data_IF_800698713737
#
_entry.id   IF_800698713737
#
_cell.length_a   1.000
_cell.length_b   1.000
_cell.length_c   1.000
_cell.angle_alpha   90.00
_cell.angle_beta   90.00
_cell.angle_gamma   90.00
#
_symmetry.space_group_name_H-M   'P 1'
#
loop_
_entity.id
_entity.type
_entity.pdbx_description
1 polymer ?
2 non-polymer ?
3 non-polymer ?
4 water ?
#
# COMPACT_ATOMS: atom_id res chain seq x y z
N UNK A 1 -18.78 4.38 16.86
CA UNK A 1 -18.46 4.75 15.50
C UNK A 1 -17.45 3.78 14.86
N UNK A 2 -16.18 3.85 15.29
CA UNK A 2 -15.15 3.03 14.65
C UNK A 2 -15.02 1.68 15.35
N UNK A 3 -14.86 0.59 14.61
CA UNK A 3 -14.62 -0.70 15.25
C UNK A 3 -13.32 -0.67 16.03
N UNK A 4 -13.25 -1.48 17.08
CA UNK A 4 -12.03 -1.54 17.86
C UNK A 4 -10.88 -2.18 17.08
N UNK A 5 -11.21 -3.08 16.16
CA UNK A 5 -10.22 -3.75 15.33
C UNK A 5 -10.75 -3.83 13.91
N UNK A 6 -9.85 -3.73 12.93
CA UNK A 6 -10.17 -3.88 11.53
C UNK A 6 -9.13 -4.80 10.90
N UNK A 7 -9.57 -5.66 9.98
CA UNK A 7 -8.67 -6.52 9.22
C UNK A 7 -9.36 -6.76 7.88
N UNK A 8 -8.93 -6.03 6.83
CA UNK A 8 -9.61 -6.10 5.56
C UNK A 8 -9.44 -7.44 4.84
N UNK A 9 -8.50 -8.29 5.29
CA UNK A 9 -8.46 -9.65 4.78
C UNK A 9 -9.75 -10.40 5.10
N UNK A 10 -10.42 -10.03 6.20
CA UNK A 10 -11.66 -10.69 6.60
C UNK A 10 -12.77 -10.47 5.57
N UNK A 11 -12.72 -9.40 4.80
CA UNK A 11 -13.69 -9.17 3.75
C UNK A 11 -13.19 -9.59 2.37
N UNK A 12 -12.08 -10.32 2.31
CA UNK A 12 -11.53 -10.75 1.03
C UNK A 12 -11.09 -9.61 0.13
N UNK A 13 -10.57 -8.53 0.72
CA UNK A 13 -10.19 -7.33 -0.03
C UNK A 13 -8.68 -7.20 -0.23
N UNK A 14 -7.91 -8.23 0.14
CA UNK A 14 -6.45 -8.17 0.14
C UNK A 14 -5.89 -9.38 -0.62
N UNK A 15 -5.10 -9.12 -1.66
CA UNK A 15 -4.49 -10.19 -2.43
C UNK A 15 -3.33 -10.81 -1.66
N UNK A 16 -2.81 -11.91 -2.20
CA UNK A 16 -1.68 -12.56 -1.56
C UNK A 16 -0.49 -11.62 -1.47
N UNK A 17 0.36 -11.85 -0.46
CA UNK A 17 1.59 -11.09 -0.30
C UNK A 17 2.50 -11.32 -1.49
N UNK A 18 3.08 -10.24 -2.01
CA UNK A 18 3.98 -10.29 -3.15
C UNK A 18 5.42 -10.20 -2.67
N UNK A 19 6.35 -10.54 -3.55
CA UNK A 19 7.78 -10.54 -3.23
C UNK A 19 8.50 -9.65 -4.23
N UNK A 20 8.99 -8.49 -3.78
CA UNK A 20 9.57 -7.58 -4.75
C UNK A 20 10.97 -7.99 -5.18
N UNK A 21 11.66 -8.81 -4.40
CA UNK A 21 13.00 -9.24 -4.77
C UNK A 21 13.94 -8.06 -4.88
N UNK A 22 14.78 -8.09 -5.92
CA UNK A 22 15.84 -7.09 -6.14
C UNK A 22 15.34 -5.94 -7.00
N UNK A 23 14.45 -5.16 -6.41
CA UNK A 23 13.84 -4.03 -7.10
C UNK A 23 13.10 -3.19 -6.08
N UNK A 24 13.46 -1.92 -5.96
CA UNK A 24 12.83 -1.05 -4.99
C UNK A 24 11.46 -0.60 -5.42
N UNK A 25 10.52 -1.55 -5.55
CA UNK A 25 9.18 -1.24 -6.03
C UNK A 25 8.13 -1.26 -4.92
N UNK A 26 8.53 -1.06 -3.66
CA UNK A 26 7.54 -1.08 -2.58
C UNK A 26 6.45 -0.06 -2.84
N UNK A 27 6.82 1.09 -3.41
CA UNK A 27 5.83 2.12 -3.71
C UNK A 27 4.79 1.61 -4.69
N UNK A 28 5.20 0.82 -5.69
CA UNK A 28 4.25 0.27 -6.65
C UNK A 28 3.35 -0.77 -6.01
N UNK A 29 3.90 -1.65 -5.18
CA UNK A 29 3.10 -2.68 -4.54
C UNK A 29 2.12 -2.07 -3.56
N UNK A 30 2.55 -1.04 -2.83
CA UNK A 30 1.64 -0.35 -1.92
C UNK A 30 0.47 0.25 -2.70
N UNK A 31 0.76 0.88 -3.84
CA UNK A 31 -0.30 1.53 -4.60
C UNK A 31 -1.29 0.51 -5.17
N UNK A 32 -0.81 -0.58 -5.78
CA UNK A 32 -1.76 -1.53 -6.35
C UNK A 32 -2.56 -2.21 -5.25
N UNK A 33 -1.93 -2.47 -4.10
CA UNK A 33 -2.65 -3.08 -2.99
C UNK A 33 -3.82 -2.25 -2.53
N UNK A 34 -3.64 -0.93 -2.47
CA UNK A 34 -4.75 -0.05 -2.08
C UNK A 34 -5.87 -0.11 -3.11
N UNK A 35 -5.53 -0.12 -4.41
CA UNK A 35 -6.56 -0.11 -5.44
C UNK A 35 -7.25 -1.45 -5.56
N UNK A 36 -6.51 -2.55 -5.35
CA UNK A 36 -7.11 -3.89 -5.36
C UNK A 36 -8.29 -3.96 -4.40
N UNK A 37 -8.16 -3.35 -3.23
CA UNK A 37 -9.24 -3.38 -2.24
C UNK A 37 -10.46 -2.64 -2.76
N UNK A 38 -10.25 -1.48 -3.37
CA UNK A 38 -11.38 -0.72 -3.90
C UNK A 38 -12.05 -1.45 -5.05
N UNK A 39 -11.26 -2.08 -5.92
CA UNK A 39 -11.83 -2.85 -7.02
C UNK A 39 -12.72 -3.98 -6.51
N UNK A 40 -12.28 -4.71 -5.47
CA UNK A 40 -13.13 -5.75 -4.89
C UNK A 40 -14.36 -5.13 -4.24
N UNK A 41 -14.18 -4.05 -3.48
CA UNK A 41 -15.31 -3.37 -2.84
C UNK A 41 -16.39 -3.00 -3.86
N UNK A 42 -15.98 -2.43 -5.00
CA UNK A 42 -16.96 -1.92 -5.95
C UNK A 42 -17.48 -2.96 -6.92
N UNK A 43 -16.71 -4.00 -7.24
CA UNK A 43 -17.11 -4.95 -8.28
C UNK A 43 -17.23 -6.38 -7.79
N UNK A 44 -16.83 -6.67 -6.55
CA UNK A 44 -16.87 -8.02 -6.04
C UNK A 44 -15.73 -8.92 -6.45
N UNK A 45 -14.82 -8.44 -7.31
CA UNK A 45 -13.74 -9.25 -7.85
C UNK A 45 -12.41 -8.82 -7.23
N UNK A 46 -11.70 -9.79 -6.68
CA UNK A 46 -10.36 -9.59 -6.15
C UNK A 46 -9.35 -10.02 -7.20
N UNK A 47 -8.52 -9.08 -7.66
CA UNK A 47 -7.52 -9.42 -8.68
C UNK A 47 -6.27 -8.59 -8.42
N UNK A 48 -5.13 -9.27 -8.40
CA UNK A 48 -3.87 -8.59 -8.23
C UNK A 48 -3.62 -7.67 -9.44
N UNK A 49 -3.26 -6.44 -9.16
CA UNK A 49 -2.99 -5.45 -10.20
C UNK A 49 -1.48 -5.34 -10.47
N UNK A 50 -1.14 -4.79 -11.63
CA UNK A 50 0.21 -4.92 -12.16
C UNK A 50 1.12 -3.86 -11.53
N UNK A 51 1.91 -4.25 -10.53
CA UNK A 51 2.95 -3.34 -10.04
C UNK A 51 3.97 -3.05 -11.14
N UNK A 52 4.22 -4.01 -12.04
CA UNK A 52 5.18 -3.79 -13.12
C UNK A 52 4.70 -2.68 -14.04
N UNK A 53 3.39 -2.65 -14.33
CA UNK A 53 2.79 -1.55 -15.08
C UNK A 53 3.24 -0.21 -14.53
N UNK A 54 3.19 -0.06 -13.19
CA UNK A 54 3.60 1.20 -12.59
C UNK A 54 5.10 1.43 -12.71
N UNK A 55 5.90 0.39 -12.44
CA UNK A 55 7.35 0.51 -12.52
C UNK A 55 7.76 0.98 -13.91
N UNK A 56 7.13 0.43 -14.95
CA UNK A 56 7.52 0.72 -16.33
C UNK A 56 6.90 1.99 -16.88
N UNK A 57 5.68 2.35 -16.45
CA UNK A 57 4.94 3.42 -17.11
C UNK A 57 4.75 4.67 -16.27
N UNK A 58 4.73 4.56 -14.94
CA UNK A 58 4.61 5.75 -14.10
C UNK A 58 6.03 6.21 -13.77
N UNK A 59 6.60 7.04 -14.67
CA UNK A 59 8.03 7.33 -14.62
C UNK A 59 8.23 8.84 -14.44
N UNK A 60 8.98 9.50 -15.34
CA UNK A 60 9.47 10.84 -15.02
C UNK A 60 8.34 11.84 -14.82
N UNK A 61 7.21 11.67 -15.50
CA UNK A 61 6.10 12.58 -15.27
C UNK A 61 5.59 12.50 -13.83
N UNK A 62 5.91 11.43 -13.12
CA UNK A 62 5.37 11.19 -11.80
C UNK A 62 6.46 11.22 -10.72
N UNK A 63 7.67 11.65 -11.07
CA UNK A 63 8.76 11.66 -10.12
C UNK A 63 9.17 10.28 -9.65
N UNK A 64 8.79 9.23 -10.38
CA UNK A 64 9.08 7.87 -9.98
C UNK A 64 10.25 7.34 -10.76
N UNK A 65 10.99 6.42 -10.15
CA UNK A 65 12.25 5.93 -10.71
C UNK A 65 12.29 4.41 -10.74
N UNK A 66 11.15 3.78 -11.02
CA UNK A 66 11.10 2.34 -11.19
C UNK A 66 11.67 1.61 -9.98
N UNK A 67 12.61 0.70 -10.24
CA UNK A 67 13.23 -0.10 -9.19
C UNK A 67 14.08 0.74 -8.25
N UNK A 68 14.25 2.03 -8.53
CA UNK A 68 14.96 2.92 -7.63
C UNK A 68 14.04 3.70 -6.71
N UNK A 69 12.74 3.43 -6.76
CA UNK A 69 11.81 4.03 -5.83
C UNK A 69 10.83 4.97 -6.50
N UNK A 70 9.87 5.43 -5.71
CA UNK A 70 8.80 6.27 -6.22
C UNK A 70 7.78 6.55 -5.15
N UNK A 71 6.59 6.98 -5.59
CA UNK A 71 5.55 7.48 -4.69
C UNK A 71 4.20 6.86 -5.03
N UNK A 72 3.45 6.48 -3.99
CA UNK A 72 2.10 5.96 -4.20
C UNK A 72 1.18 7.00 -4.80
N UNK A 73 1.25 8.25 -4.31
CA UNK A 73 0.34 9.30 -4.76
C UNK A 73 0.44 9.51 -6.26
N UNK A 74 1.66 9.66 -6.78
CA UNK A 74 1.80 9.90 -8.20
C UNK A 74 1.57 8.63 -9.02
N UNK A 75 1.75 7.46 -8.41
CA UNK A 75 1.30 6.23 -9.04
C UNK A 75 -0.20 6.27 -9.30
N UNK A 76 -0.98 6.72 -8.30
CA UNK A 76 -2.42 6.87 -8.50
C UNK A 76 -2.72 7.86 -9.62
N UNK A 77 -1.96 8.97 -9.65
CA UNK A 77 -2.15 9.96 -10.70
C UNK A 77 -1.92 9.36 -12.07
N UNK A 78 -0.87 8.55 -12.23
CA UNK A 78 -0.66 7.86 -13.49
C UNK A 78 -1.88 7.03 -13.88
N UNK A 79 -2.41 6.26 -12.93
CA UNK A 79 -3.57 5.44 -13.23
C UNK A 79 -4.74 6.31 -13.67
N UNK A 80 -4.92 7.46 -13.02
CA UNK A 80 -5.95 8.41 -13.43
C UNK A 80 -5.69 8.90 -14.84
N UNK A 81 -4.47 9.43 -15.07
CA UNK A 81 -4.12 9.97 -16.38
C UNK A 81 -4.25 8.92 -17.47
N UNK A 82 -3.83 7.70 -17.19
CA UNK A 82 -3.79 6.61 -18.15
C UNK A 82 -5.16 5.98 -18.39
N UNK A 83 -6.16 6.33 -17.57
CA UNK A 83 -7.47 5.70 -17.58
C UNK A 83 -7.39 4.19 -17.41
N UNK A 84 -6.44 3.70 -16.63
CA UNK A 84 -6.45 2.29 -16.32
C UNK A 84 -5.11 1.76 -15.88
N UNK A 85 -5.16 0.55 -15.31
CA UNK A 85 -3.98 -0.23 -14.98
C UNK A 85 -4.31 -1.69 -15.29
N UNK A 86 -3.32 -2.42 -15.77
CA UNK A 86 -3.50 -3.81 -16.17
C UNK A 86 -3.52 -4.73 -14.97
N UNK A 87 -4.09 -5.92 -15.17
CA UNK A 87 -3.98 -6.95 -14.15
C UNK A 87 -2.53 -7.44 -14.04
N UNK A 88 -2.18 -7.93 -12.85
CA UNK A 88 -0.86 -8.53 -12.66
C UNK A 88 -0.67 -9.73 -13.59
N UNK A 89 -1.73 -10.51 -13.80
CA UNK A 89 -1.62 -11.69 -14.66
C UNK A 89 -1.24 -11.32 -16.09
N UNK A 90 -1.81 -10.24 -16.62
CA UNK A 90 -1.52 -9.83 -18.00
C UNK A 90 -0.21 -9.08 -18.14
N UNK A 91 0.31 -8.51 -17.05
CA UNK A 91 1.50 -7.66 -17.07
C UNK A 91 2.33 -8.01 -15.85
N UNK A 92 2.98 -9.16 -15.87
CA UNK A 92 3.53 -9.74 -14.65
C UNK A 92 4.78 -9.01 -14.18
N UNK A 93 5.14 -9.28 -12.93
CA UNK A 93 6.22 -8.58 -12.24
C UNK A 93 7.55 -9.28 -12.51
N UNK A 94 8.54 -8.50 -12.92
CA UNK A 94 9.84 -9.01 -13.31
C UNK A 94 10.96 -8.44 -12.46
N UNK A 95 10.66 -7.52 -11.55
CA UNK A 95 11.67 -6.96 -10.64
C UNK A 95 12.83 -6.32 -11.40
N UNK A 96 12.51 -5.65 -12.50
CA UNK A 96 13.48 -4.79 -13.18
C UNK A 96 12.71 -3.77 -14.01
N UNK A 97 13.37 -2.64 -14.30
CA UNK A 97 12.79 -1.63 -15.19
C UNK A 97 12.60 -2.21 -16.58
N UNK A 98 11.43 -1.98 -17.16
CA UNK A 98 11.16 -2.35 -18.55
C UNK A 98 10.58 -1.16 -19.29
N UNK A 99 10.58 -1.27 -20.62
CA UNK A 99 9.79 -0.35 -21.44
C UNK A 99 8.31 -0.48 -21.07
N UNK A 100 7.59 0.64 -21.17
CA UNK A 100 6.18 0.66 -20.81
C UNK A 100 5.38 -0.17 -21.80
N UNK A 101 4.69 -1.19 -21.31
CA UNK A 101 3.95 -2.11 -22.16
C UNK A 101 2.45 -2.14 -21.82
N UNK A 102 1.90 -1.02 -21.35
CA UNK A 102 0.49 -0.99 -20.99
C UNK A 102 -0.39 -1.35 -22.19
N UNK A 103 -1.41 -2.15 -21.94
CA UNK A 103 -2.34 -2.61 -22.98
C UNK A 103 -3.75 -2.46 -22.44
N UNK A 104 -4.53 -1.54 -23.03
CA UNK A 104 -5.88 -1.27 -22.54
C UNK A 104 -6.77 -2.50 -22.62
N UNK A 105 -6.43 -3.48 -23.47
CA UNK A 105 -7.23 -4.69 -23.56
C UNK A 105 -7.30 -5.42 -22.23
N UNK A 106 -6.24 -5.34 -21.42
CA UNK A 106 -6.17 -6.06 -20.15
C UNK A 106 -6.36 -5.16 -18.93
N UNK A 107 -6.87 -3.95 -19.13
CA UNK A 107 -7.16 -3.04 -18.02
C UNK A 107 -8.09 -3.71 -17.02
N UNK A 108 -7.64 -3.80 -15.75
CA UNK A 108 -8.45 -4.40 -14.70
C UNK A 108 -9.06 -3.39 -13.73
N UNK A 109 -8.55 -2.18 -13.67
CA UNK A 109 -9.13 -1.19 -12.77
C UNK A 109 -8.81 0.20 -13.29
N UNK A 110 -9.55 1.16 -12.78
CA UNK A 110 -9.31 2.58 -13.01
C UNK A 110 -9.19 3.25 -11.65
N UNK A 111 -8.92 4.56 -11.69
CA UNK A 111 -8.86 5.39 -10.50
C UNK A 111 -9.51 6.72 -10.84
N UNK A 112 -10.50 7.12 -10.04
CA UNK A 112 -11.16 8.41 -10.24
C UNK A 112 -10.37 9.53 -9.60
N UNK A 113 -9.82 9.28 -8.42
CA UNK A 113 -9.11 10.28 -7.65
C UNK A 113 -8.39 9.56 -6.53
N UNK A 114 -7.54 10.31 -5.81
CA UNK A 114 -6.93 9.81 -4.59
C UNK A 114 -6.94 10.91 -3.54
N UNK A 115 -6.90 10.49 -2.28
CA UNK A 115 -6.98 11.40 -1.16
C UNK A 115 -5.72 11.25 -0.32
N UNK A 116 -5.08 12.37 0.02
CA UNK A 116 -3.93 12.36 0.91
C UNK A 116 -4.40 12.79 2.29
N UNK A 117 -3.96 12.08 3.32
CA UNK A 117 -4.38 12.33 4.69
C UNK A 117 -3.38 13.24 5.38
N UNK A 118 -3.81 13.93 6.44
CA UNK A 118 -2.92 14.89 7.10
C UNK A 118 -1.77 14.21 7.81
N UNK A 119 -0.61 14.86 7.77
CA UNK A 119 0.64 14.28 8.27
C UNK A 119 0.53 14.00 9.75
N UNK A 120 0.91 12.78 10.15
CA UNK A 120 0.98 12.40 11.55
C UNK A 120 -0.35 12.16 12.24
N UNK A 121 -1.48 12.27 11.55
CA UNK A 121 -2.79 12.17 12.19
C UNK A 121 -3.21 10.70 12.21
N UNK A 122 -2.84 10.00 13.29
CA UNK A 122 -3.21 8.60 13.42
C UNK A 122 -4.70 8.42 13.66
N UNK A 123 -5.40 9.43 14.21
CA UNK A 123 -6.86 9.35 14.33
C UNK A 123 -7.53 9.38 12.97
N UNK A 124 -7.07 10.26 12.08
CA UNK A 124 -7.63 10.33 10.74
C UNK A 124 -7.29 9.07 9.94
N UNK A 125 -6.07 8.54 10.11
CA UNK A 125 -5.71 7.28 9.46
C UNK A 125 -6.63 6.16 9.92
N UNK A 126 -6.90 6.08 11.23
CA UNK A 126 -7.79 5.06 11.75
C UNK A 126 -9.17 5.15 11.10
N UNK A 127 -9.71 6.37 11.00
CA UNK A 127 -11.03 6.53 10.41
C UNK A 127 -11.05 6.12 8.94
N UNK A 128 -10.01 6.48 8.17
CA UNK A 128 -9.95 6.08 6.78
C UNK A 128 -9.85 4.56 6.63
N UNK A 129 -8.98 3.92 7.43
CA UNK A 129 -8.86 2.47 7.34
C UNK A 129 -10.19 1.81 7.67
N UNK A 130 -10.92 2.35 8.65
CA UNK A 130 -12.19 1.76 9.03
C UNK A 130 -13.28 2.02 7.99
N UNK A 131 -13.37 3.26 7.49
CA UNK A 131 -14.51 3.67 6.68
C UNK A 131 -14.27 3.61 5.18
N UNK A 132 -13.02 3.65 4.72
CA UNK A 132 -12.72 3.67 3.30
C UNK A 132 -12.09 2.37 2.79
N UNK A 133 -11.08 1.86 3.48
CA UNK A 133 -10.37 0.69 3.04
C UNK A 133 -8.89 0.78 3.35
N UNK A 134 -8.10 -0.18 2.89
CA UNK A 134 -6.66 -0.13 3.14
C UNK A 134 -6.05 1.15 2.59
N UNK A 135 -5.06 1.68 3.32
CA UNK A 135 -4.45 2.96 3.00
C UNK A 135 -2.97 2.75 2.70
N UNK A 136 -2.50 3.35 1.60
CA UNK A 136 -1.08 3.32 1.26
C UNK A 136 -0.34 4.28 2.17
N UNK A 137 0.77 3.82 2.77
CA UNK A 137 1.59 4.66 3.62
C UNK A 137 3.06 4.35 3.40
N UNK A 138 3.91 5.35 3.70
CA UNK A 138 5.33 5.15 3.81
C UNK A 138 5.73 4.94 5.26
N UNK A 139 6.79 4.14 5.48
CA UNK A 139 7.39 4.02 6.79
C UNK A 139 8.90 4.17 6.71
N UNK A 140 9.49 4.48 7.85
CA UNK A 140 10.94 4.43 8.02
C UNK A 140 11.32 2.97 8.25
N UNK A 141 11.80 2.31 7.20
CA UNK A 141 12.22 0.92 7.25
C UNK A 141 13.75 0.75 7.25
N UNK A 142 14.48 1.78 7.66
CA UNK A 142 15.93 1.79 7.53
C UNK A 142 16.62 1.01 8.64
N UNK A 143 15.87 0.64 9.66
CA UNK A 143 16.60 0.17 10.82
C UNK A 143 16.57 -1.34 10.90
N UNK A 144 17.66 -1.95 11.37
CA UNK A 144 17.79 -3.41 11.30
C UNK A 144 16.65 -4.16 11.96
N UNK A 145 16.04 -3.60 13.01
CA UNK A 145 14.94 -4.32 13.66
C UNK A 145 13.79 -4.56 12.70
N UNK A 146 13.58 -3.64 11.75
CA UNK A 146 12.52 -3.84 10.78
C UNK A 146 12.82 -5.06 9.90
N UNK A 147 14.08 -5.20 9.48
CA UNK A 147 14.45 -6.33 8.66
C UNK A 147 14.28 -7.66 9.40
N UNK A 148 14.49 -7.66 10.71
CA UNK A 148 14.47 -8.87 11.52
C UNK A 148 13.12 -9.14 12.18
N UNK A 149 12.11 -8.30 11.94
CA UNK A 149 10.83 -8.44 12.61
C UNK A 149 10.24 -9.82 12.33
N UNK A 150 9.76 -10.46 13.38
CA UNK A 150 9.10 -11.77 13.28
C UNK A 150 7.68 -11.78 13.79
N UNK A 151 7.40 -11.11 14.91
CA UNK A 151 6.09 -11.21 15.55
C UNK A 151 5.93 -10.08 16.56
N UNK A 152 4.76 -10.04 17.18
CA UNK A 152 4.48 -9.00 18.16
C UNK A 152 4.21 -7.67 17.47
N UNK A 153 4.29 -6.59 18.26
CA UNK A 153 4.08 -5.25 17.75
C UNK A 153 5.44 -4.58 17.64
N UNK A 154 5.74 -4.05 16.45
CA UNK A 154 7.05 -3.48 16.15
C UNK A 154 7.17 -2.09 16.73
N UNK A 155 8.21 -1.87 17.53
CA UNK A 155 8.55 -0.55 18.06
C UNK A 155 10.07 -0.41 18.01
N UNK A 156 10.54 0.65 17.36
CA UNK A 156 11.97 0.89 17.18
C UNK A 156 12.29 2.26 17.73
N UNK A 157 12.99 2.36 18.87
CA UNK A 157 13.32 3.69 19.42
C UNK A 157 14.05 4.59 18.47
N UNK A 158 14.83 4.06 17.54
CA UNK A 158 15.58 4.87 16.59
C UNK A 158 14.77 5.26 15.36
N UNK A 159 13.51 4.86 15.28
CA UNK A 159 12.72 5.20 14.11
C UNK A 159 12.47 6.70 14.04
N UNK A 160 12.30 7.20 12.82
CA UNK A 160 11.97 8.60 12.57
C UNK A 160 10.70 8.67 11.74
N UNK A 161 10.18 9.90 11.59
CA UNK A 161 8.99 10.13 10.77
C UNK A 161 9.34 10.35 9.29
N UNK A 162 10.61 10.20 8.93
CA UNK A 162 11.09 10.29 7.55
C UNK A 162 10.97 8.90 6.91
N UNK A 163 10.19 8.78 5.84
CA UNK A 163 9.78 7.47 5.32
C UNK A 163 10.52 7.16 4.02
N UNK A 164 10.87 5.87 3.82
CA UNK A 164 11.52 5.45 2.57
C UNK A 164 11.02 4.11 2.04
N UNK A 165 9.89 3.59 2.51
CA UNK A 165 9.46 2.26 2.11
C UNK A 165 7.93 2.21 2.10
N UNK A 166 7.34 1.76 0.99
CA UNK A 166 5.90 1.75 0.85
C UNK A 166 5.30 0.45 1.35
N UNK A 167 4.23 0.56 2.13
CA UNK A 167 3.47 -0.57 2.66
C UNK A 167 1.99 -0.21 2.64
N UNK A 168 1.15 -1.18 3.03
CA UNK A 168 -0.30 -1.03 2.94
C UNK A 168 -0.90 -1.30 4.31
N UNK A 169 -1.61 -0.31 4.85
CA UNK A 169 -2.29 -0.51 6.12
C UNK A 169 -3.63 -1.17 5.81
N UNK A 170 -3.78 -2.44 6.17
CA UNK A 170 -5.01 -3.20 5.93
C UNK A 170 -5.82 -3.38 7.21
N UNK A 171 -5.41 -2.76 8.30
CA UNK A 171 -6.23 -2.80 9.50
C UNK A 171 -5.51 -2.23 10.69
N UNK A 172 -6.08 -2.51 11.86
CA UNK A 172 -5.51 -2.06 13.12
C UNK A 172 -6.14 -2.87 14.25
N UNK A 173 -5.56 -2.73 15.44
CA UNK A 173 -6.08 -3.43 16.60
C UNK A 173 -5.20 -3.26 17.81
N UNK A 174 -5.26 -4.24 18.72
CA UNK A 174 -4.42 -4.24 19.92
C UNK A 174 -3.99 -5.68 20.20
N UNK A 175 -2.70 -5.88 20.42
CA UNK A 175 -2.18 -7.19 20.82
C UNK A 175 -2.06 -7.13 22.33
N UNK A 176 -3.05 -7.68 23.03
CA UNK A 176 -3.02 -7.75 24.49
C UNK A 176 -2.75 -6.38 25.07
N UNK A 177 -3.51 -5.40 24.59
CA UNK A 177 -3.20 -4.02 24.90
C UNK A 177 -2.50 -3.28 23.77
N UNK A 178 -1.23 -3.65 23.50
CA UNK A 178 -0.35 -2.96 22.57
C UNK A 178 -1.03 -2.63 21.24
N UNK A 179 -1.35 -1.36 21.04
CA UNK A 179 -2.03 -0.92 19.83
C UNK A 179 -1.11 -0.98 18.62
N UNK A 180 -1.65 -1.44 17.50
CA UNK A 180 -0.85 -1.63 16.29
C UNK A 180 -1.65 -1.25 15.05
N UNK A 181 -0.90 -1.06 13.97
CA UNK A 181 -1.42 -1.01 12.62
C UNK A 181 -1.09 -2.34 11.93
N UNK A 182 -2.08 -2.94 11.28
CA UNK A 182 -1.85 -4.18 10.53
C UNK A 182 -1.33 -3.80 9.14
N UNK A 183 -0.08 -4.17 8.84
CA UNK A 183 0.65 -3.66 7.69
C UNK A 183 1.00 -4.81 6.76
N UNK A 184 0.57 -4.72 5.50
CA UNK A 184 0.99 -5.66 4.46
C UNK A 184 2.27 -5.14 3.82
N UNK A 185 3.34 -5.94 3.88
CA UNK A 185 4.60 -5.64 3.20
C UNK A 185 4.64 -6.36 1.84
N UNK A 186 5.71 -6.09 1.07
CA UNK A 186 5.91 -6.76 -0.21
C UNK A 186 7.28 -7.43 -0.28
N UNK A 187 7.67 -8.07 0.82
CA UNK A 187 8.92 -8.82 0.92
C UNK A 187 8.67 -10.33 1.02
N UNK A 188 7.57 -10.81 0.44
CA UNK A 188 7.28 -12.22 0.47
C UNK A 188 6.72 -12.69 1.82
N UNK A 189 6.29 -13.95 1.84
CA UNK A 189 5.69 -14.53 3.04
C UNK A 189 6.72 -14.76 4.14
N UNK A 190 8.01 -14.84 3.82
CA UNK A 190 9.02 -15.09 4.84
C UNK A 190 9.35 -13.88 5.70
N UNK A 191 8.82 -12.71 5.37
CA UNK A 191 8.98 -11.53 6.21
C UNK A 191 7.89 -11.52 7.28
N UNK A 192 8.26 -11.25 8.52
CA UNK A 192 7.27 -11.02 9.57
C UNK A 192 6.31 -12.16 9.76
N UNK A 193 5.02 -11.83 9.94
CA UNK A 193 3.96 -12.83 10.12
C UNK A 193 3.30 -13.09 8.77
N UNK A 194 3.84 -14.08 8.05
CA UNK A 194 3.37 -14.44 6.71
C UNK A 194 3.26 -13.20 5.81
N UNK A 195 4.26 -12.34 5.90
CA UNK A 195 4.35 -11.17 5.04
C UNK A 195 3.84 -9.90 5.68
N UNK A 196 3.32 -9.97 6.89
CA UNK A 196 2.69 -8.85 7.56
C UNK A 196 3.52 -8.42 8.76
N UNK A 197 3.38 -7.15 9.13
CA UNK A 197 4.02 -6.60 10.33
C UNK A 197 2.99 -5.74 11.07
N UNK A 198 2.90 -5.93 12.38
CA UNK A 198 2.09 -5.10 13.25
C UNK A 198 2.98 -3.97 13.76
N UNK A 199 2.62 -2.73 13.44
CA UNK A 199 3.46 -1.59 13.74
C UNK A 199 2.79 -0.73 14.80
N UNK A 200 3.60 -0.27 15.76
CA UNK A 200 3.10 0.50 16.90
C UNK A 200 2.17 1.63 16.44
N UNK A 201 0.96 1.65 17.01
CA UNK A 201 -0.05 2.64 16.73
C UNK A 201 -0.16 3.63 17.89
N UNK A 202 -0.48 4.88 17.58
CA UNK A 202 -0.70 5.93 18.58
C UNK A 202 0.53 6.17 19.43
N UNK A 203 1.72 5.98 18.89
CA UNK A 203 2.96 6.33 19.56
C UNK A 203 3.68 7.42 18.75
N UNK A 204 3.05 8.59 18.67
CA UNK A 204 3.68 9.75 18.08
C UNK A 204 4.13 9.55 16.64
N UNK A 205 3.26 8.93 15.84
CA UNK A 205 3.53 8.73 14.43
C UNK A 205 4.79 7.88 14.25
N UNK A 206 4.78 6.73 14.90
CA UNK A 206 5.98 5.90 15.00
C UNK A 206 6.41 5.40 13.62
N UNK A 207 7.69 5.59 13.31
CA UNK A 207 8.29 5.23 12.02
C UNK A 207 7.59 5.95 10.85
N UNK A 208 6.87 7.04 11.13
CA UNK A 208 6.28 7.83 10.07
C UNK A 208 5.12 7.18 9.38
N UNK A 209 4.49 6.17 10.01
CA UNK A 209 3.40 5.44 9.37
C UNK A 209 2.26 6.37 8.94
N UNK A 210 2.01 7.44 9.69
CA UNK A 210 0.97 8.40 9.30
C UNK A 210 1.54 9.66 8.64
N UNK A 211 2.81 9.64 8.23
CA UNK A 211 3.40 10.85 7.64
C UNK A 211 2.75 11.19 6.30
N UNK A 212 2.66 10.23 5.39
CA UNK A 212 2.15 10.48 4.04
C UNK A 212 1.21 9.37 3.58
N UNK A 213 0.04 9.26 4.21
CA UNK A 213 -0.93 8.26 3.78
C UNK A 213 -1.76 8.74 2.60
N UNK A 214 -2.18 7.80 1.77
CA UNK A 214 -3.11 8.13 0.69
C UNK A 214 -3.90 6.89 0.32
N UNK A 215 -5.07 7.10 -0.26
CA UNK A 215 -5.86 5.99 -0.78
C UNK A 215 -6.57 6.44 -2.05
N UNK A 216 -6.77 5.52 -3.00
CA UNK A 216 -7.48 5.85 -4.23
C UNK A 216 -8.96 5.53 -4.10
N UNK A 217 -9.74 6.08 -5.03
CA UNK A 217 -11.16 5.76 -5.06
C UNK A 217 -11.60 5.49 -6.49
N UNK A 218 -12.55 4.58 -6.62
CA UNK A 218 -13.22 4.26 -7.88
C UNK A 218 -14.67 4.74 -7.70
N UNK A 219 -14.97 5.93 -8.20
CA UNK A 219 -16.25 6.56 -7.90
C UNK A 219 -17.38 5.95 -8.70
N UNK A 220 -18.56 5.85 -8.07
CA UNK A 220 -19.77 5.38 -8.74
C UNK A 220 -20.61 6.62 -9.02
N UNK A 221 -20.35 7.23 -10.17
CA UNK A 221 -21.00 8.48 -10.53
C UNK A 221 -20.78 9.55 -9.49
N UNK A 222 -21.82 10.34 -9.24
CA UNK A 222 -21.77 11.40 -8.27
C UNK A 222 -22.96 12.31 -8.44
N UNK A 223 -23.09 13.25 -7.50
CA UNK A 223 -24.20 14.22 -7.49
C UNK A 223 -23.70 15.63 -7.13
#
# INVERSE_FOLDING_TARGET
ILPDSVDWREKGCVTEVKYQGSCGASWAFSAVGALEAQLKLKTGKLVSLSAQNLVDCSTEKYGNKGCNGGFMTTAFQYIIDNKGIDSDASYPYKAMDQKCQYDSKYRAATCSKYTELPYGREDVLKEAVANKGPVSVGVDARHPSFFLYRSGVYYEPSCTQNVNHGVLVVGYGDLNGKEYWLVKNSWGHNFGEEGYIRMARNKGNHCGIASFPSYPEILQGGG
#
